data_IF_591858810448
#
_entry.id   IF_591858810448
#
_cell.length_a   1.000
_cell.length_b   1.000
_cell.length_c   1.000
_cell.angle_alpha   90.00
_cell.angle_beta   90.00
_cell.angle_gamma   90.00
#
_symmetry.space_group_name_H-M   'P 1'
#
loop_
_entity.id
_entity.type
_entity.pdbx_description
1 polymer ?
#
# COMPACT_ATOMS: atom_id res chain seq x y z
N UNK A 1 -19.67 20.54 27.24
CA UNK A 1 -20.40 19.89 25.69
C UNK A 1 -19.55 20.37 24.63
N UNK A 2 -19.26 21.68 24.33
CA UNK A 2 -18.34 21.93 22.91
C UNK A 2 -17.30 21.06 22.97
N UNK A 3 -16.37 20.51 23.85
CA UNK A 3 -15.05 19.48 23.59
C UNK A 3 -15.26 18.09 23.25
N UNK A 4 -16.81 17.82 23.95
CA UNK A 4 -17.03 16.19 23.81
C UNK A 4 -17.94 16.03 22.05
N UNK A 5 -18.02 17.60 21.81
CA UNK A 5 -19.12 16.94 20.17
C UNK A 5 -17.85 17.60 18.80
N UNK A 6 -16.53 18.37 19.85
CA UNK A 6 -15.73 18.69 18.72
C UNK A 6 -14.34 17.31 18.90
N UNK A 7 -14.27 16.53 20.13
CA UNK A 7 -13.65 15.13 20.20
C UNK A 7 -14.19 13.94 19.14
N UNK A 8 -16.18 13.89 19.02
CA UNK A 8 -16.59 13.19 17.85
C UNK A 8 -16.33 13.56 16.87
N UNK A 9 -16.30 15.19 16.35
CA UNK A 9 -16.24 15.32 14.98
C UNK A 9 -15.10 14.78 14.87
N UNK A 10 -13.98 15.06 15.39
CA UNK A 10 -12.40 14.22 15.14
C UNK A 10 -12.38 13.34 15.33
N UNK A 11 -12.84 12.31 15.92
CA UNK A 11 -13.00 11.08 15.55
C UNK A 11 -13.88 10.16 14.21
N UNK A 12 -14.81 11.10 14.58
CA UNK A 12 -15.48 10.86 12.46
C UNK A 12 -14.71 10.96 11.61
N UNK A 13 -14.14 11.99 11.76
CA UNK A 13 -12.62 12.79 10.41
C UNK A 13 -11.71 11.36 10.63
N UNK A 14 -11.28 11.36 11.17
CA UNK A 14 -9.98 10.40 11.41
C UNK A 14 -10.23 8.65 10.99
N UNK A 15 -11.75 8.73 11.75
CA UNK A 15 -11.85 7.41 11.01
C UNK A 15 -12.54 7.33 9.48
N UNK A 16 -13.11 8.30 8.83
CA UNK A 16 -13.11 8.45 7.46
C UNK A 16 -11.34 8.42 6.82
N UNK A 17 -10.98 8.98 7.51
CA UNK A 17 -9.29 8.93 6.66
C UNK A 17 -8.31 7.59 6.64
N UNK A 18 -8.86 6.83 7.57
CA UNK A 18 -8.08 5.08 8.05
C UNK A 18 -9.22 4.48 7.10
N UNK A 19 -10.61 4.72 6.98
CA UNK A 19 -11.66 3.58 6.45
C UNK A 19 -10.94 3.66 5.09
N UNK A 20 -11.10 4.81 4.07
CA UNK A 20 -10.90 4.92 2.68
C UNK A 20 -9.79 3.95 2.37
N UNK A 21 -8.77 4.07 2.60
CA UNK A 21 -7.79 2.47 1.79
C UNK A 21 -8.25 1.55 2.17
N UNK A 22 -8.81 1.54 3.44
CA UNK A 22 -9.33 -0.27 3.74
C UNK A 22 -10.52 -0.49 2.45
N UNK A 23 -11.12 0.46 2.37
CA UNK A 23 -12.34 0.25 1.35
C UNK A 23 -12.04 0.17 -0.02
N UNK A 24 -10.91 0.63 -0.47
CA UNK A 24 -10.13 0.36 -1.55
C UNK A 24 -10.01 -0.41 -2.03
N UNK A 25 -9.17 -0.95 -0.69
CA UNK A 25 -8.33 -2.32 -0.82
C UNK A 25 -9.66 -3.69 -0.76
N UNK A 26 -10.39 -3.40 -0.02
CA UNK A 26 -11.89 -4.25 -0.24
C UNK A 26 -12.57 -4.57 -1.45
N UNK A 27 -12.61 -3.53 -2.06
CA UNK A 27 -13.21 -3.34 -3.16
C UNK A 27 -12.03 -4.03 -4.70
N UNK A 28 -10.87 -3.93 -4.14
CA UNK A 28 -10.09 -4.43 -5.26
C UNK A 28 -10.34 -6.07 -5.13
N UNK A 29 -10.14 -6.49 -3.35
CA UNK A 29 -10.24 -7.90 -3.30
C UNK A 29 -11.23 -8.35 -4.04
N UNK A 30 -12.81 -7.96 -4.07
CA UNK A 30 -13.50 -8.39 -4.34
C UNK A 30 -13.90 -8.23 -5.87
N UNK A 31 -13.27 -7.44 -6.89
CA UNK A 31 -12.56 -7.36 -8.36
C UNK A 31 -12.32 -8.94 -8.72
N UNK A 32 -11.04 -9.20 -7.37
CA UNK A 32 -10.55 -10.09 -7.65
C UNK A 32 -10.72 -11.31 -7.46
N UNK A 33 -11.23 -11.59 -6.58
CA UNK A 33 -12.35 -12.78 -6.41
C UNK A 33 -13.29 -12.82 -7.04
N UNK A 34 -13.51 -12.29 -7.64
CA UNK A 34 -14.61 -12.11 -9.20
C UNK A 34 -14.12 -13.19 -9.83
N UNK A 35 -12.67 -12.38 -10.43
CA UNK A 35 -12.37 -12.89 -11.58
C UNK A 35 -11.67 -14.32 -11.34
N UNK A 36 -12.10 -15.03 -10.20
CA UNK A 36 -11.23 -15.91 -9.84
C UNK A 36 -9.79 -16.49 -9.27
N UNK A 37 -9.20 -14.97 -9.02
CA UNK A 37 -7.64 -15.53 -8.20
C UNK A 37 -8.00 -14.60 -7.00
N UNK A 38 -7.57 -15.25 -6.31
CA UNK A 38 -7.80 -14.98 -4.76
C UNK A 38 -6.28 -13.98 -4.40
N UNK A 39 -6.48 -12.93 -4.08
CA UNK A 39 -5.41 -11.76 -3.48
C UNK A 39 -5.29 -11.32 -2.05
N UNK A 40 -4.01 -12.73 -1.92
CA UNK A 40 -3.86 -12.10 -0.45
C UNK A 40 -2.91 -10.80 -0.81
N UNK A 41 -2.11 -10.46 -1.27
CA UNK A 41 -1.06 -9.42 -1.48
C UNK A 41 -1.47 -8.14 -1.30
N UNK A 42 -3.20 -8.22 -1.27
CA UNK A 42 -3.41 -6.53 -1.34
C UNK A 42 -3.11 -5.56 -0.10
N UNK A 43 -2.52 -6.01 0.97
CA UNK A 43 -1.73 -5.60 2.16
C UNK A 43 -0.40 -5.51 1.59
N UNK A 44 0.48 -6.04 1.26
CA UNK A 44 1.93 -6.03 0.61
C UNK A 44 1.30 -4.82 -0.83
N UNK A 45 0.74 -5.14 -1.61
CA UNK A 45 0.62 -3.82 -2.65
C UNK A 45 0.12 -2.74 -2.10
N UNK A 46 -0.37 -2.37 -0.95
CA UNK A 46 -0.91 -1.40 -0.41
C UNK A 46 0.12 -0.68 0.54
N UNK A 47 1.31 -1.02 1.35
CA UNK A 47 2.27 -1.02 1.94
C UNK A 47 3.54 -0.50 0.75
N UNK A 48 3.82 -1.23 0.00
CA UNK A 48 4.47 -0.64 -1.13
C UNK A 48 3.80 0.56 -1.44
N UNK A 49 3.05 0.69 -2.29
CA UNK A 49 2.45 1.81 -3.13
C UNK A 49 2.61 3.22 -2.07
N UNK A 50 2.02 2.72 -0.95
CA UNK A 50 2.05 4.14 0.30
C UNK A 50 3.51 4.29 0.61
N UNK A 51 4.36 3.76 0.58
CA UNK A 51 5.98 3.81 0.65
C UNK A 51 6.50 4.43 -0.37
N UNK A 52 6.19 4.37 -1.63
CA UNK A 52 6.63 5.01 -2.98
C UNK A 52 5.96 5.92 -3.29
N UNK A 53 5.12 6.58 -2.41
CA UNK A 53 3.84 7.52 -3.30
C UNK A 53 4.81 8.65 -2.09
N UNK A 54 4.80 8.48 -0.98
CA UNK A 54 5.86 9.02 0.12
C UNK A 54 7.28 9.17 0.17
N UNK A 55 8.03 8.34 -0.63
CA UNK A 55 9.24 8.51 -1.17
C UNK A 55 9.51 9.86 -2.47
N UNK A 56 8.58 9.09 -3.61
CA UNK A 56 8.21 9.81 -4.60
C UNK A 56 7.68 11.41 -4.52
N UNK A 57 6.74 11.56 -3.68
CA UNK A 57 6.65 12.90 -3.54
C UNK A 57 7.73 13.49 -2.58
N UNK A 58 7.93 13.08 -1.83
CA UNK A 58 9.26 13.45 -0.86
C UNK A 58 10.53 14.33 -1.86
N UNK A 59 10.84 13.39 -2.81
CA UNK A 59 12.14 13.61 -3.39
C UNK A 59 11.87 14.57 -4.77
N UNK A 60 10.62 14.75 -5.39
CA UNK A 60 10.35 15.61 -6.53
C UNK A 60 9.32 16.56 -5.93
N UNK A 61 8.53 16.94 -4.49
CA UNK A 61 8.24 17.56 -4.01
C UNK A 61 6.31 17.85 -4.50
N UNK A 62 6.21 16.79 -5.14
CA UNK A 62 5.30 16.65 -6.35
C UNK A 62 4.41 15.49 -5.81
N UNK A 63 2.94 15.92 -4.75
CA UNK A 63 1.81 14.74 -4.28
C UNK A 63 1.88 14.09 -5.77
N UNK A 64 1.01 14.89 -6.82
CA UNK A 64 0.53 14.03 -8.08
C UNK A 64 1.67 13.11 -8.49
N UNK A 65 2.83 13.67 -8.35
CA UNK A 65 4.19 12.78 -8.81
C UNK A 65 4.29 11.17 -8.44
N UNK A 66 3.93 11.37 -6.86
CA UNK A 66 4.16 10.28 -5.85
C UNK A 66 2.40 9.82 -5.85
N UNK A 67 1.21 9.68 -6.49
CA UNK A 67 0.42 9.06 -6.95
C UNK A 67 0.59 8.31 -7.94
N UNK A 68 1.11 8.90 -8.69
CA UNK A 68 1.34 7.97 -9.99
C UNK A 68 2.48 6.85 -10.21
N UNK A 69 3.23 7.50 -9.46
CA UNK A 69 4.45 6.34 -8.84
C UNK A 69 3.69 5.20 -8.12
N UNK A 70 2.52 5.48 -7.36
CA UNK A 70 2.00 4.63 -6.24
C UNK A 70 1.19 3.70 -7.49
N UNK A 71 0.52 4.10 -8.23
CA UNK A 71 -0.41 3.87 -8.93
C UNK A 71 0.33 2.62 -9.96
N UNK A 72 1.54 3.17 -10.44
CA UNK A 72 2.77 2.37 -11.46
C UNK A 72 2.95 0.73 -10.35
N UNK A 73 3.67 1.19 -9.02
CA UNK A 73 3.84 -0.23 -8.59
C UNK A 73 2.68 -1.13 -7.91
N UNK A 74 1.63 -0.48 -7.63
CA UNK A 74 0.12 -1.27 -7.66
C UNK A 74 0.30 -1.62 -8.51
N UNK A 75 0.40 -1.44 -9.85
CA UNK A 75 -0.08 -2.52 -11.22
C UNK A 75 1.10 -3.29 -11.13
N UNK A 76 2.35 -2.70 -11.56
CA UNK A 76 3.60 -4.19 -11.28
C UNK A 76 2.98 -5.10 -10.32
N UNK A 77 2.97 -5.06 -9.93
CA UNK A 77 3.16 -5.86 -8.38
C UNK A 77 1.42 -6.83 -8.76
N UNK A 78 0.73 -6.50 -9.13
CA UNK A 78 -0.74 -7.13 -9.53
C UNK A 78 -0.57 -7.68 -11.12
N UNK A 79 0.97 -7.40 -11.65
CA UNK A 79 0.56 -8.36 -12.79
C UNK A 79 1.82 -9.63 -12.68
N UNK A 80 2.31 -9.26 -11.48
CA UNK A 80 3.39 -9.89 -10.95
C UNK A 80 2.41 -11.36 -10.49
N UNK A 81 1.43 -10.68 -9.51
CA UNK A 81 0.74 -11.90 -8.95
C UNK A 81 0.10 -12.50 -10.21
N UNK A 82 -0.40 -11.87 -10.79
CA UNK A 82 -1.48 -12.42 -12.36
C UNK A 82 -0.73 -13.52 -12.70
N UNK A 83 0.71 -13.23 -13.44
CA UNK A 83 1.58 -13.66 -13.83
C UNK A 83 1.92 -15.08 -13.06
N UNK A 84 2.26 -15.25 -11.90
CA UNK A 84 2.23 -15.86 -11.01
C UNK A 84 1.25 -17.37 -10.95
N UNK A 85 -0.11 -16.73 -10.65
CA UNK A 85 -1.29 -17.40 -10.36
C UNK A 85 -1.61 -17.70 -11.67
N UNK A 86 -2.18 -16.98 -12.78
CA UNK A 86 -2.56 -17.61 -13.62
C UNK A 86 -1.73 -17.96 -15.15
N UNK A 87 -0.87 -17.18 -15.36
CA UNK A 87 0.50 -17.79 -16.41
C UNK A 87 1.06 -19.21 -15.75
N UNK A 88 1.58 -18.99 -14.60
CA UNK A 88 2.49 -20.17 -14.38
C UNK A 88 1.67 -21.12 -13.57
N UNK A 89 0.67 -20.69 -13.45
CA UNK A 89 -0.52 -21.86 -12.85
C UNK A 89 -0.06 -22.00 -10.96
N UNK A 90 0.74 -20.92 -10.36
CA UNK A 90 1.47 -21.09 -9.36
C UNK A 90 0.50 -21.38 -8.31
N UNK A 91 0.25 -21.69 -6.97
CA UNK A 91 -0.18 -21.66 -6.01
C UNK A 91 -0.37 -19.85 -5.04
N UNK A 92 -1.54 -19.47 -5.43
CA UNK A 92 -2.32 -18.14 -5.62
C UNK A 92 -1.93 -17.57 -4.14
N UNK A 93 -2.00 -18.84 -2.86
CA UNK A 93 -2.25 -18.23 -2.03
C UNK A 93 -0.14 -18.28 -1.21
N UNK A 94 0.61 -19.00 -1.57
CA UNK A 94 1.99 -19.12 -1.49
C UNK A 94 2.36 -17.67 -2.30
N UNK A 95 1.96 -17.08 -3.61
CA UNK A 95 1.85 -16.19 -3.98
C UNK A 95 2.20 -14.69 -3.15
N UNK A 96 0.23 -14.48 -3.04
CA UNK A 96 0.04 -13.57 -2.11
C UNK A 96 1.09 -13.43 -0.85
N UNK A 97 1.22 -14.22 -0.37
CA UNK A 97 2.05 -14.32 0.81
C UNK A 97 3.81 -13.48 0.41
N UNK A 98 4.07 -14.15 -0.12
CA UNK A 98 5.34 -14.33 -0.95
C UNK A 98 5.95 -12.30 -0.84
N UNK A 99 4.54 -11.95 -1.93
CA UNK A 99 4.42 -10.38 -2.60
C UNK A 99 4.43 -9.74 -1.34
N UNK A 100 3.92 -10.20 -0.38
CA UNK A 100 3.55 -9.43 1.47
C UNK A 100 4.58 -9.19 1.88
N UNK A 101 5.60 -10.10 1.96
CA UNK A 101 6.48 -10.74 2.56
C UNK A 101 7.73 -9.80 1.94
N UNK A 102 8.01 -10.00 0.39
CA UNK A 102 8.68 -9.12 -0.01
C UNK A 102 8.63 -7.78 -0.58
N UNK A 103 7.51 -7.21 -0.16
CA UNK A 103 7.17 -5.72 -0.26
C UNK A 103 7.49 -5.01 1.41
N UNK A 104 7.39 -6.06 2.50
CA UNK A 104 7.63 -6.08 4.06
C UNK A 104 9.33 -5.29 3.99
N UNK A 105 9.95 -6.06 3.05
CA UNK A 105 10.94 -6.68 3.89
C UNK A 105 12.18 -5.28 2.44
N UNK A 106 11.01 -5.18 1.28
CA UNK A 106 11.76 -3.72 0.38
C UNK A 106 11.54 -2.49 0.63
N UNK A 107 10.38 -2.30 1.55
CA UNK A 107 10.35 -0.95 2.20
C UNK A 107 11.45 -0.44 3.52
N UNK A 108 11.34 -1.39 4.02
CA UNK A 108 11.99 -1.24 5.39
C UNK A 108 13.57 -1.24 4.88
N UNK A 109 13.94 -1.95 3.57
CA UNK A 109 15.32 -2.12 3.43
C UNK A 109 15.67 -0.58 2.77
N UNK A 110 14.67 -0.53 1.45
CA UNK A 110 15.15 1.04 1.00
C UNK A 110 14.51 2.20 1.76
N UNK A 111 13.44 1.73 2.90
CA UNK A 111 13.39 3.33 3.70
C UNK A 111 14.87 3.87 4.80
N UNK A 112 15.61 2.52 5.27
CA UNK A 112 16.48 3.00 5.96
C UNK A 112 17.42 3.75 5.05
N UNK A 113 17.83 3.10 3.95
CA UNK A 113 19.03 3.35 2.54
C UNK A 113 18.81 4.38 2.29
N UNK A 114 17.33 5.33 2.26
CA UNK A 114 16.91 6.30 2.01
C UNK A 114 17.04 7.43 2.85
N UNK A 115 16.50 6.93 3.81
CA UNK A 115 15.72 8.16 4.90
C UNK A 115 16.83 7.81 6.49
N UNK A 116 17.93 6.86 6.33
CA UNK A 116 18.77 6.55 7.40
C UNK A 116 19.19 8.37 7.82
N UNK A 117 19.64 9.29 6.78
CA UNK A 117 20.70 10.70 7.04
C UNK A 117 19.30 11.40 8.14
N UNK A 118 18.18 11.10 7.86
CA UNK A 118 17.06 11.99 8.04
C UNK A 118 16.65 11.89 9.29
N UNK A 119 16.76 10.17 9.99
CA UNK A 119 16.70 9.46 11.26
C UNK A 119 17.75 10.01 12.02
N UNK A 120 19.16 10.05 11.31
CA UNK A 120 20.43 10.70 12.51
C UNK A 120 20.20 12.20 12.63
N UNK A 121 19.74 12.48 11.64
CA UNK A 121 19.52 13.98 11.62
C UNK A 121 18.28 14.13 13.16
N UNK A 122 17.36 13.54 13.15
CA UNK A 122 16.54 13.73 14.66
C UNK A 122 16.65 12.91 15.58
N UNK A 123 17.91 12.15 15.69
CA UNK A 123 18.29 11.42 17.01
C UNK A 123 19.37 12.94 17.65
#
# INVERSE_FOLDING_TARGET
MADLWLQFLLTIDATLRVATPLILCAMAGIFSEKSGVIDISLEGKMLMSAFVAAAVATLTSSALAGMFAAIGVAIMLGLLHGLASITLRGNQVISGLAINILASGLTVTVGIAMFQQLSLIHI
#
